data_IF_992221492395
#
_entry.id   IF_992221492395
#
_cell.length_a   1.000
_cell.length_b   1.000
_cell.length_c   1.000
_cell.angle_alpha   90.00
_cell.angle_beta   90.00
_cell.angle_gamma   90.00
#
_symmetry.space_group_name_H-M   'P 1'
#
loop_
_entity.id
_entity.type
_entity.pdbx_description
1 polymer ?
#
# COMPACT_ATOMS: atom_id res chain seq x y z
N UNK A 1 6.67 -74.22 -35.71
CA UNK A 1 6.47 -72.41 -35.58
C UNK A 1 7.68 -71.80 -35.38
N UNK A 2 7.87 -70.92 -36.57
CA UNK A 2 8.71 -70.09 -36.64
C UNK A 2 8.10 -68.65 -37.44
N UNK A 3 8.10 -67.68 -36.28
CA UNK A 3 7.63 -66.58 -36.70
C UNK A 3 8.28 -65.66 -37.68
N UNK A 4 8.49 -65.40 -39.12
CA UNK A 4 9.24 -64.63 -39.49
C UNK A 4 9.41 -63.33 -39.03
N UNK A 5 10.45 -62.92 -38.64
CA UNK A 5 11.03 -61.38 -38.12
C UNK A 5 10.93 -60.94 -39.87
N UNK A 6 10.44 -60.25 -39.86
CA UNK A 6 10.53 -59.18 -41.47
C UNK A 6 11.62 -58.05 -41.39
N UNK A 7 12.09 -57.76 -42.39
CA UNK A 7 13.49 -57.18 -42.05
C UNK A 7 13.33 -56.30 -42.03
N UNK A 8 14.05 -55.17 -40.82
CA UNK A 8 13.46 -53.83 -40.21
C UNK A 8 14.39 -53.25 -42.05
N UNK A 9 13.17 -52.36 -42.76
CA UNK A 9 13.85 -51.31 -43.60
C UNK A 9 14.56 -50.35 -43.20
N UNK A 10 15.95 -50.28 -43.18
CA UNK A 10 16.87 -49.62 -42.70
C UNK A 10 16.47 -47.99 -43.10
N UNK A 11 16.08 -47.99 -44.02
CA UNK A 11 16.11 -46.14 -44.35
C UNK A 11 14.35 -45.55 -43.73
N UNK A 12 13.07 -46.61 -43.60
CA UNK A 12 12.77 -46.68 -43.09
C UNK A 12 12.16 -45.95 -41.81
N UNK A 13 13.05 -46.93 -41.03
CA UNK A 13 13.46 -46.47 -40.07
C UNK A 13 14.17 -45.11 -39.29
N UNK A 14 15.22 -44.79 -40.41
CA UNK A 14 15.84 -43.70 -40.07
C UNK A 14 14.82 -42.55 -40.58
N UNK A 15 14.31 -42.53 -41.28
CA UNK A 15 13.14 -41.60 -41.64
C UNK A 15 12.14 -41.23 -40.67
N UNK A 16 11.75 -42.34 -39.75
CA UNK A 16 10.30 -41.95 -39.08
C UNK A 16 11.86 -41.70 -37.36
N UNK A 17 13.13 -41.89 -37.47
CA UNK A 17 14.21 -41.35 -36.36
C UNK A 17 14.17 -39.63 -36.73
N UNK A 18 14.44 -39.59 -38.13
CA UNK A 18 14.77 -37.89 -38.54
C UNK A 18 12.89 -37.11 -38.04
N UNK A 19 12.02 -37.83 -38.27
CA UNK A 19 10.81 -37.16 -37.99
C UNK A 19 10.02 -37.57 -36.62
N UNK A 20 10.66 -38.08 -36.10
CA UNK A 20 10.68 -38.07 -34.31
C UNK A 20 11.45 -37.02 -33.50
N UNK A 21 12.88 -36.83 -34.37
CA UNK A 21 13.80 -36.21 -33.97
C UNK A 21 13.37 -34.53 -33.82
N UNK A 22 12.67 -34.60 -35.69
CA UNK A 22 12.16 -33.12 -35.81
C UNK A 22 11.09 -32.69 -34.69
N UNK A 23 10.12 -33.67 -34.81
CA UNK A 23 8.85 -32.78 -33.64
C UNK A 23 9.39 -32.83 -32.31
N UNK A 24 10.70 -33.68 -32.01
CA UNK A 24 10.90 -32.94 -30.61
C UNK A 24 12.02 -31.64 -30.24
N UNK A 25 12.29 -31.50 -31.44
CA UNK A 25 13.31 -30.37 -31.49
C UNK A 25 12.10 -29.05 -32.02
N UNK A 26 10.72 -29.68 -32.88
CA UNK A 26 9.59 -28.37 -32.31
C UNK A 26 8.94 -28.13 -31.13
N UNK A 27 8.53 -29.40 -30.61
CA UNK A 27 7.88 -29.45 -29.47
C UNK A 27 9.00 -29.04 -28.26
N UNK A 28 10.31 -29.11 -28.15
CA UNK A 28 12.03 -28.26 -27.37
C UNK A 28 11.50 -26.79 -27.47
N UNK A 29 11.37 -26.52 -28.55
CA UNK A 29 11.33 -24.99 -29.10
C UNK A 29 10.47 -24.50 -28.90
N UNK A 30 9.27 -24.94 -28.74
CA UNK A 30 8.09 -24.01 -28.68
C UNK A 30 7.91 -24.16 -27.44
N UNK A 31 8.51 -24.98 -26.30
CA UNK A 31 8.38 -24.61 -25.32
C UNK A 31 9.47 -23.53 -24.69
N UNK A 32 10.60 -23.72 -25.05
CA UNK A 32 11.73 -22.71 -25.21
C UNK A 32 11.15 -20.99 -25.22
N UNK A 33 10.80 -20.77 -26.41
CA UNK A 33 9.59 -19.31 -26.62
C UNK A 33 9.02 -19.50 -26.26
N UNK A 34 7.89 -20.48 -25.57
CA UNK A 34 6.68 -20.20 -24.17
C UNK A 34 7.56 -19.03 -23.08
N UNK A 35 8.52 -20.20 -22.65
CA UNK A 35 9.04 -19.63 -21.83
C UNK A 35 9.39 -18.48 -21.87
N UNK A 36 10.66 -18.25 -22.52
CA UNK A 36 10.66 -16.70 -22.60
C UNK A 36 9.94 -15.88 -23.15
N UNK A 37 8.49 -15.68 -23.29
CA UNK A 37 7.64 -15.03 -23.61
C UNK A 37 6.80 -14.61 -21.90
N UNK A 38 6.78 -15.53 -21.52
CA UNK A 38 6.12 -16.11 -19.64
C UNK A 38 7.36 -15.25 -19.44
N UNK A 39 8.29 -15.20 -19.31
CA UNK A 39 9.56 -14.54 -18.27
C UNK A 39 9.30 -13.14 -18.82
N UNK A 40 9.57 -12.36 -19.98
CA UNK A 40 9.35 -11.05 -20.57
C UNK A 40 8.28 -10.78 -20.13
N UNK A 41 6.99 -11.11 -20.03
CA UNK A 41 5.82 -10.51 -19.17
C UNK A 41 5.63 -10.57 -18.09
N UNK A 42 5.88 -11.46 -17.27
CA UNK A 42 6.48 -11.23 -15.94
C UNK A 42 7.23 -10.01 -15.48
N UNK A 43 8.45 -10.13 -16.20
CA UNK A 43 9.57 -8.95 -16.01
C UNK A 43 8.54 -7.49 -16.21
N UNK A 44 7.77 -7.22 -17.43
CA UNK A 44 7.04 -6.34 -17.79
C UNK A 44 6.19 -6.17 -16.31
N UNK A 45 5.20 -7.15 -16.12
CA UNK A 45 4.74 -6.81 -14.90
C UNK A 45 5.03 -6.38 -13.69
N UNK A 46 6.27 -6.98 -13.17
CA UNK A 46 7.02 -6.54 -11.50
C UNK A 46 7.68 -5.07 -12.28
N UNK A 47 7.92 -5.10 -13.43
CA UNK A 47 8.44 -3.28 -12.88
C UNK A 47 6.97 -2.32 -13.07
N UNK A 48 6.34 -2.72 -13.36
CA UNK A 48 4.62 -1.90 -13.27
C UNK A 48 4.58 -2.40 -11.99
N UNK A 49 4.43 -2.73 -11.39
CA UNK A 49 4.89 -2.88 -10.02
C UNK A 49 5.70 -2.10 -9.24
N UNK A 50 6.25 -2.14 -9.34
CA UNK A 50 7.99 -1.27 -9.16
C UNK A 50 7.46 -0.03 -8.89
N UNK A 51 6.76 0.59 -10.10
CA UNK A 51 6.59 2.04 -10.57
C UNK A 51 5.52 2.21 -9.62
N UNK A 52 4.64 1.67 -9.36
CA UNK A 52 3.40 1.54 -8.12
C UNK A 52 3.95 1.88 -7.24
N UNK A 53 4.98 1.37 -6.45
CA UNK A 53 5.28 1.56 -5.05
C UNK A 53 6.33 2.60 -5.46
N UNK A 54 7.12 3.03 -6.31
CA UNK A 54 7.88 4.28 -6.46
C UNK A 54 6.55 5.31 -6.36
N UNK A 55 5.87 5.48 -7.32
CA UNK A 55 4.83 6.43 -6.86
C UNK A 55 4.47 6.32 -5.96
N UNK A 56 4.08 5.67 -5.38
CA UNK A 56 3.06 5.55 -4.12
C UNK A 56 4.47 6.17 -2.70
N UNK A 57 5.38 5.37 -2.35
CA UNK A 57 6.41 6.21 -1.24
C UNK A 57 7.18 7.35 -1.72
N UNK A 58 6.99 7.67 -2.82
CA UNK A 58 7.84 8.97 -3.01
C UNK A 58 6.89 9.98 -3.09
N UNK A 59 5.82 10.08 -3.17
CA UNK A 59 4.71 10.88 -3.73
C UNK A 59 4.37 11.15 -2.48
N UNK A 60 3.96 10.41 -1.39
CA UNK A 60 3.65 10.39 -0.14
C UNK A 60 4.27 10.56 1.11
N UNK A 61 6.01 9.89 0.77
CA UNK A 61 6.32 10.62 2.07
C UNK A 61 6.82 11.71 2.38
N UNK A 62 6.96 12.56 2.02
CA UNK A 62 7.30 13.93 2.01
C UNK A 62 6.00 14.55 2.31
N UNK A 63 4.81 14.00 1.91
CA UNK A 63 3.87 14.64 2.59
C UNK A 63 3.10 14.18 4.06
N UNK A 64 3.19 12.80 4.62
CA UNK A 64 3.29 12.30 5.64
C UNK A 64 4.08 12.79 6.68
N UNK A 65 5.41 13.22 6.49
CA UNK A 65 6.41 13.94 7.26
C UNK A 65 5.66 15.94 7.25
N UNK A 66 5.56 16.06 6.67
CA UNK A 66 4.72 17.11 6.50
C UNK A 66 3.39 17.58 7.44
N UNK A 67 2.78 16.43 7.23
CA UNK A 67 1.71 16.33 8.03
C UNK A 67 1.89 15.80 9.61
N UNK A 68 2.58 15.40 9.72
CA UNK A 68 3.12 15.14 11.10
C UNK A 68 3.50 15.97 11.83
N UNK A 69 4.34 16.82 11.36
CA UNK A 69 4.68 17.98 11.84
C UNK A 69 4.23 19.43 12.24
N UNK A 70 3.10 19.68 11.02
CA UNK A 70 2.01 20.63 11.07
C UNK A 70 1.35 20.40 12.28
N UNK A 71 0.47 18.64 12.59
CA UNK A 71 -0.34 18.60 13.11
C UNK A 71 0.37 18.34 14.81
N UNK A 72 1.32 17.93 14.78
CA UNK A 72 2.25 18.03 16.45
C UNK A 72 2.08 19.63 16.64
N UNK A 73 2.25 21.06 16.32
CA UNK A 73 2.19 22.17 16.83
C UNK A 73 0.80 22.59 16.62
N UNK A 74 -0.14 22.19 16.09
CA UNK A 74 -1.73 22.65 16.30
C UNK A 74 -2.26 21.67 17.51
N UNK A 75 -1.40 20.41 17.83
CA UNK A 75 -1.69 19.37 19.20
C UNK A 75 -1.17 19.80 20.59
N UNK A 76 -0.16 20.71 20.01
CA UNK A 76 0.36 21.16 21.37
C UNK A 76 -0.26 22.59 21.66
N UNK A 77 -0.88 23.33 21.06
CA UNK A 77 -1.99 24.23 21.20
C UNK A 77 -3.08 24.06 22.03
N UNK A 78 -3.92 22.98 21.06
CA UNK A 78 -4.74 22.18 21.61
C UNK A 78 -4.80 21.88 22.88
N UNK A 79 -4.01 20.77 23.49
CA UNK A 79 -3.43 20.58 24.73
C UNK A 79 -3.32 21.38 25.86
N UNK A 80 -2.59 22.59 25.33
CA UNK A 80 -2.79 23.82 26.22
C UNK A 80 -3.86 24.35 26.42
N UNK A 81 -4.79 24.60 25.76
CA UNK A 81 -6.29 24.75 25.99
C UNK A 81 -6.90 24.20 27.12
N UNK A 82 -6.87 22.59 26.26
CA UNK A 82 -7.33 22.04 26.89
C UNK A 82 -7.07 21.60 28.64
N UNK A 83 -5.99 21.53 28.94
CA UNK A 83 -5.70 21.58 30.29
C UNK A 83 -5.29 23.25 31.49
N UNK A 84 -5.97 24.31 30.27
CA UNK A 84 -6.03 25.42 30.97
C UNK A 84 -7.52 25.43 31.50
N UNK A 85 -8.38 24.68 31.05
CA UNK A 85 -9.82 24.23 31.50
C UNK A 85 -10.91 24.69 30.30
N UNK A 86 -10.29 25.24 29.06
CA UNK A 86 -11.01 25.61 28.20
C UNK A 86 -11.27 24.15 26.82
N UNK A 87 -12.28 24.73 26.27
CA UNK A 87 -12.50 23.36 25.11
C UNK A 87 -12.60 24.51 24.03
N UNK A 88 -10.81 23.67 23.40
CA UNK A 88 -9.99 24.63 22.29
C UNK A 88 -11.83 24.40 21.19
N UNK A 89 -11.11 24.95 19.61
CA UNK A 89 -12.20 25.17 18.74
C UNK A 89 -11.70 23.94 17.81
N UNK A 90 -12.39 22.87 17.44
CA UNK A 90 -12.15 21.78 16.23
C UNK A 90 -13.06 21.68 15.47
N UNK A 91 -14.18 22.22 15.13
CA UNK A 91 -15.26 22.55 14.34
C UNK A 91 -14.58 22.90 12.76
N UNK A 92 -13.87 22.79 12.56
CA UNK A 92 -13.26 23.29 11.17
C UNK A 92 -12.03 22.14 10.53
N UNK A 93 -12.47 21.13 11.39
CA UNK A 93 -11.44 19.86 10.59
C UNK A 93 -12.03 19.35 9.78
N UNK A 94 -10.88 19.61 7.94
CA UNK A 94 -11.50 19.02 7.14
C UNK A 94 -10.67 18.05 6.41
N UNK A 95 -10.74 17.09 5.79
CA UNK A 95 -9.61 15.93 4.98
C UNK A 95 -10.68 15.80 3.17
N UNK A 96 -9.85 16.49 2.77
CA UNK A 96 -10.58 16.29 1.32
C UNK A 96 -10.90 14.93 0.82
N UNK A 97 -11.42 14.46 0.14
CA UNK A 97 -11.75 12.77 -0.75
C UNK A 97 -11.50 13.10 -1.86
N UNK A 98 -10.96 11.90 -2.76
CA UNK A 98 -10.07 11.35 -2.35
C UNK A 98 -8.71 11.85 -2.10
N UNK A 99 -8.17 11.57 -0.84
CA UNK A 99 -6.84 12.11 -0.76
C UNK A 99 -5.69 11.02 -1.23
N UNK A 100 -5.79 9.81 -1.14
CA UNK A 100 -4.99 8.89 -1.57
C UNK A 100 -5.38 7.98 -2.48
N UNK A 101 -4.68 7.34 -3.56
CA UNK A 101 -4.79 6.42 -4.16
C UNK A 101 -4.99 4.72 -3.66
N UNK A 102 -6.22 5.04 -3.63
CA UNK A 102 -7.02 3.52 -2.68
C UNK A 102 -6.80 2.30 -3.55
N UNK A 103 -7.58 2.20 -4.85
CA UNK A 103 -7.22 2.02 -6.12
C UNK A 103 -6.12 0.90 -6.39
N UNK A 104 -4.70 2.38 -6.65
CA UNK A 104 -3.32 1.50 -6.42
C UNK A 104 -2.98 0.51 -5.37
N UNK A 105 -3.27 1.30 -3.93
CA UNK A 105 -2.95 0.13 -2.81
C UNK A 105 -3.46 -1.21 -3.05
N UNK A 106 -4.92 -1.14 -3.59
CA UNK A 106 -5.43 -2.43 -3.31
C UNK A 106 -5.14 -3.52 -4.64
N UNK A 107 -4.64 -2.57 -5.84
CA UNK A 107 -3.81 -3.67 -6.63
C UNK A 107 -2.41 -4.04 -6.19
N UNK A 108 -2.16 -3.20 -5.57
CA UNK A 108 -0.73 -4.06 -4.92
C UNK A 108 -0.95 -5.14 -4.11
N UNK A 109 -1.97 -5.18 -3.22
CA UNK A 109 -2.11 -6.33 -2.52
C UNK A 109 -2.78 -7.39 -3.13
N UNK A 110 -2.59 -7.72 -4.23
CA UNK A 110 -2.96 -8.55 -5.00
C UNK A 110 -2.45 -9.91 -4.91
N UNK A 111 -2.92 -11.30 -5.04
CA UNK A 111 -2.05 -12.60 -4.81
C UNK A 111 -1.60 -12.44 -6.12
N UNK A 112 -2.11 -11.64 -7.53
CA UNK A 112 -0.85 -11.04 -8.34
C UNK A 112 0.18 -10.41 -8.02
N UNK A 113 0.17 -9.78 -7.26
CA UNK A 113 1.48 -9.04 -6.97
C UNK A 113 2.11 -9.61 -5.81
N UNK A 114 1.28 -10.59 -5.15
CA UNK A 114 3.01 -11.61 -4.48
C UNK A 114 3.20 -12.15 -4.69
N UNK A 115 2.40 -12.94 -6.33
CA UNK A 115 3.49 -13.64 -6.95
C UNK A 115 4.90 -13.24 -7.73
N UNK A 116 4.75 -12.11 -8.20
CA UNK A 116 6.00 -10.86 -8.30
C UNK A 116 6.55 -10.71 -7.74
N UNK A 117 6.64 -10.54 -5.85
CA UNK A 117 7.18 -9.93 -5.46
C UNK A 117 7.76 -11.21 -4.29
N UNK A 118 8.91 -11.02 -3.80
CA UNK A 118 9.35 -11.73 -2.73
C UNK A 118 8.89 -11.26 -1.73
N UNK A 119 8.54 -12.28 -0.02
CA UNK A 119 7.95 -12.09 1.46
C UNK A 119 8.57 -10.80 1.35
N UNK A 120 10.02 -10.68 1.72
CA UNK A 120 10.54 -9.52 2.49
C UNK A 120 10.31 -8.07 1.38
N UNK A 121 9.83 -8.22 0.15
CA UNK A 121 9.73 -6.98 -0.23
C UNK A 121 7.97 -6.84 -0.54
N UNK A 122 7.43 -7.95 -0.12
CA UNK A 122 5.55 -8.03 -0.17
C UNK A 122 5.23 -7.41 1.18
N UNK A 123 5.43 -8.23 2.07
CA UNK A 123 4.90 -7.94 3.96
C UNK A 123 5.22 -5.93 4.28
N UNK A 124 6.52 -5.42 3.59
CA UNK A 124 5.94 -3.86 4.32
C UNK A 124 5.49 -2.67 3.16
N UNK A 125 5.10 -3.77 1.81
CA UNK A 125 3.68 -3.03 1.45
C UNK A 125 2.07 -3.54 1.98
N UNK A 126 2.30 -4.31 2.49
CA UNK A 126 0.79 -5.06 3.11
C UNK A 126 0.78 -3.52 4.75
N UNK A 127 1.58 -3.72 5.09
CA UNK A 127 2.09 -2.77 6.37
C UNK A 127 1.95 -1.14 5.91
N UNK A 128 2.29 -0.87 4.76
CA UNK A 128 2.18 0.45 4.19
C UNK A 128 0.51 0.71 4.13
N UNK A 129 0.27 -0.47 3.09
CA UNK A 129 -1.13 0.20 2.83
C UNK A 129 -2.29 0.07 3.74
N UNK A 130 -1.93 -0.55 5.39
CA UNK A 130 -2.89 -0.73 6.06
C UNK A 130 -2.32 0.59 6.82
N UNK A 131 -1.43 1.17 6.91
CA UNK A 131 -0.93 2.64 7.44
C UNK A 131 -2.27 3.54 7.07
N UNK A 132 -1.89 3.41 5.68
CA UNK A 132 -2.76 4.62 4.78
C UNK A 132 -4.17 4.27 5.18
N UNK A 133 -4.95 3.18 5.40
CA UNK A 133 -6.28 2.60 5.57
C UNK A 133 -6.61 3.19 7.19
N UNK A 134 -5.79 3.11 7.63
CA UNK A 134 -5.54 4.00 9.27
C UNK A 134 -5.94 5.19 9.23
N UNK A 135 -5.00 5.60 8.62
CA UNK A 135 -4.86 6.77 8.45
C UNK A 135 -6.12 7.63 8.65
N UNK A 136 -6.99 6.84 7.39
CA UNK A 136 -7.64 7.47 6.49
C UNK A 136 -9.13 7.42 7.48
N UNK A 137 -9.06 6.61 8.15
CA UNK A 137 -10.07 6.12 9.22
C UNK A 137 -9.77 7.04 10.12
N UNK A 138 -8.76 7.34 10.96
CA UNK A 138 -8.58 8.42 11.53
C UNK A 138 -9.19 10.04 11.26
N UNK A 139 -8.81 9.97 10.15
CA UNK A 139 -9.21 11.49 9.28
C UNK A 139 -10.81 11.46 9.21
N UNK A 140 -11.37 10.47 8.89
CA UNK A 140 -12.52 10.63 9.11
C UNK A 140 -13.30 10.63 10.16
N UNK A 141 -12.85 9.84 11.26
CA UNK A 141 -13.03 10.11 12.93
C UNK A 141 -12.28 11.94 13.59
N UNK A 142 -11.62 12.08 12.84
CA UNK A 142 -11.45 13.87 12.98
C UNK A 142 -12.88 15.02 12.70
N UNK A 143 -12.70 14.24 11.44
CA UNK A 143 -14.40 15.50 11.02
C UNK A 143 -15.64 15.23 11.43
N UNK A 144 -15.88 13.63 11.79
CA UNK A 144 -17.05 12.95 12.46
C UNK A 144 -16.95 14.02 13.67
N UNK A 145 -15.82 14.25 14.66
CA UNK A 145 -16.11 14.70 15.84
C UNK A 145 -16.22 16.29 16.11
N UNK A 146 -15.46 16.53 14.85
CA UNK A 146 -15.80 18.78 13.73
C UNK A 146 -16.93 18.36 13.84
N UNK A 147 -17.92 17.85 13.07
CA UNK A 147 -19.17 18.18 13.01
C UNK A 147 -19.93 18.19 13.76
N UNK A 148 -19.64 17.40 14.92
CA UNK A 148 -20.10 17.36 16.68
C UNK A 148 -19.97 18.26 17.51
N UNK A 149 -18.62 19.53 17.21
CA UNK A 149 -18.87 20.55 17.70
C UNK A 149 -19.53 21.71 17.63
N UNK A 150 -19.95 22.18 19.07
CA UNK A 150 -20.69 23.48 18.94
C UNK A 150 -20.56 24.44 19.97
N UNK A 151 -20.11 25.54 19.44
CA UNK A 151 -19.33 26.83 20.07
C UNK A 151 -20.45 27.10 21.25
N UNK A 152 -19.60 27.10 22.62
CA UNK A 152 -20.24 27.15 23.85
C UNK A 152 -20.52 28.89 24.18
N UNK A 153 -21.47 29.24 25.00
CA UNK A 153 -21.75 30.33 25.51
C UNK A 153 -20.99 30.21 26.37
N UNK A 154 -20.21 31.98 26.79
CA UNK A 154 -18.55 32.03 27.16
C UNK A 154 -18.78 31.59 28.87
N UNK A 155 -19.79 31.11 29.75
CA UNK A 155 -19.53 31.07 30.91
C UNK A 155 -20.97 29.95 30.82
N UNK A 156 -20.47 28.53 31.12
CA UNK A 156 -21.20 27.72 31.94
C UNK A 156 -20.29 26.22 32.37
N UNK A 157 -19.83 26.73 33.07
CA UNK A 157 -18.71 25.52 33.63
C UNK A 157 -19.30 24.02 34.05
N UNK A 158 -20.42 23.90 34.01
CA UNK A 158 -21.03 22.55 34.54
C UNK A 158 -22.42 22.40 33.60
N UNK A 159 -22.60 22.97 32.79
CA UNK A 159 -23.51 22.29 31.85
C UNK A 159 -23.27 20.85 31.47
N UNK A 160 -24.18 20.16 30.97
CA UNK A 160 -24.37 19.10 30.09
C UNK A 160 -23.60 19.21 28.80
N UNK A 161 -23.81 19.83 28.26
CA UNK A 161 -23.48 20.25 26.90
C UNK A 161 -21.09 20.48 26.89
N UNK A 162 -21.15 21.24 28.30
CA UNK A 162 -19.81 21.61 28.64
C UNK A 162 -19.54 20.37 28.76
N UNK A 163 -19.94 19.55 29.41
CA UNK A 163 -19.33 17.68 29.75
C UNK A 163 -18.98 16.89 28.55
N UNK A 164 -19.97 17.46 28.05
CA UNK A 164 -20.10 16.71 26.22
C UNK A 164 -19.01 17.37 25.61
N UNK A 165 -18.94 18.01 25.39
CA UNK A 165 -17.81 18.99 24.58
C UNK A 165 -15.97 19.12 24.95
N UNK A 166 -16.22 18.62 26.03
CA UNK A 166 -14.94 18.17 27.02
C UNK A 166 -14.49 17.11 26.31
N UNK A 167 -15.50 16.19 26.30
CA UNK A 167 -15.41 14.49 25.92
C UNK A 167 -14.87 14.33 24.68
N UNK A 168 -15.85 15.10 23.88
CA UNK A 168 -15.57 15.39 22.47
C UNK A 168 -13.85 15.87 21.72
N UNK A 169 -13.60 17.03 23.12
CA UNK A 169 -12.48 17.55 22.67
C UNK A 169 -11.24 16.69 23.18
N UNK A 170 -11.23 15.84 24.29
CA UNK A 170 -10.44 14.57 24.42
C UNK A 170 -10.47 13.70 23.88
N UNK A 171 -11.72 13.12 22.79
CA UNK A 171 -11.48 11.96 21.85
C UNK A 171 -10.32 12.58 20.62
N UNK A 172 -10.78 13.91 20.16
CA UNK A 172 -10.32 14.17 19.06
C UNK A 172 -8.76 14.63 19.20
N UNK A 173 -8.41 14.98 20.47
CA UNK A 173 -7.06 15.21 20.56
C UNK A 173 -6.08 13.95 20.59
N UNK A 174 -6.78 12.41 21.21
CA UNK A 174 -6.44 11.29 20.72
C UNK A 174 -6.40 10.58 19.43
N UNK A 175 -7.42 11.41 18.87
CA UNK A 175 -7.24 11.15 16.58
C UNK A 175 -6.22 12.15 16.62
N UNK A 176 -5.91 13.56 16.66
CA UNK A 176 -4.56 14.37 16.22
C UNK A 176 -3.64 13.51 16.18
N UNK A 177 -3.34 12.65 18.01
CA UNK A 177 -1.98 12.12 17.84
C UNK A 177 -1.63 10.97 17.24
N UNK A 178 -2.80 10.03 17.30
CA UNK A 178 -2.79 8.84 16.52
C UNK A 178 -2.43 9.44 14.89
N UNK A 179 -3.13 10.40 14.28
CA UNK A 179 -2.50 11.02 13.51
C UNK A 179 -1.02 11.16 12.84
N UNK A 180 -0.57 11.76 13.86
CA UNK A 180 0.88 11.72 13.87
C UNK A 180 2.05 10.94 14.01
N UNK A 181 1.11 9.75 14.76
CA UNK A 181 2.62 8.47 15.04
C UNK A 181 1.95 7.73 13.77
N UNK A 182 1.18 7.09 12.78
CA UNK A 182 0.64 6.96 11.97
C UNK A 182 1.56 7.32 10.54
N UNK A 183 1.27 8.86 10.86
CA UNK A 183 2.34 9.52 9.43
C UNK A 183 3.27 9.12 9.15
N UNK A 184 3.94 9.37 10.92
CA UNK A 184 5.94 9.23 11.30
C UNK A 184 5.79 7.58 10.99
N UNK A 185 5.20 6.53 11.50
CA UNK A 185 5.02 4.85 10.73
C UNK A 185 5.42 4.92 9.67
N UNK A 186 4.55 5.98 8.91
CA UNK A 186 4.22 5.97 7.21
C UNK A 186 5.59 6.69 6.33
N UNK A 187 6.17 6.93 7.22
CA UNK A 187 7.62 7.48 6.78
C UNK A 187 8.59 6.64 6.48
N UNK A 188 8.69 5.94 7.94
CA UNK A 188 9.77 5.03 8.03
C UNK A 188 9.49 3.55 7.14
N UNK A 189 8.24 3.83 6.78
CA UNK A 189 7.68 2.49 6.16
C UNK A 189 8.25 2.57 4.50
N UNK A 190 8.55 3.68 4.51
CA UNK A 190 8.11 4.49 2.91
C UNK A 190 9.67 4.40 2.27
N UNK A 191 10.53 4.57 3.78
CA UNK A 191 12.04 4.69 3.46
C UNK A 191 12.33 3.02 3.61
N UNK A 192 11.94 2.26 4.08
CA UNK A 192 12.48 1.03 4.19
C UNK A 192 12.24 0.29 2.51
N UNK A 193 10.87 0.75 2.16
CA UNK A 193 10.51 0.43 0.82
C UNK A 193 11.58 0.74 -0.09
N UNK A 194 12.21 2.24 -0.09
CA UNK A 194 12.23 2.34 -0.70
C UNK A 194 14.18 2.03 -0.91
N UNK A 195 14.60 1.36 -0.28
CA UNK A 195 15.68 0.55 0.59
C UNK A 195 15.51 -0.91 -0.84
N UNK A 196 14.65 -1.11 -0.10
CA UNK A 196 14.01 -2.66 -0.67
C UNK A 196 14.31 -2.77 -2.27
N UNK A 197 13.22 -2.01 -2.61
CA UNK A 197 12.91 -1.51 -3.72
C UNK A 197 14.27 -1.32 -4.66
N UNK A 198 15.12 -0.80 -3.70
CA UNK A 198 15.90 -0.04 -4.98
C UNK A 198 15.54 1.60 -5.36
N UNK A 199 14.91 2.56 -5.28
CA UNK A 199 14.08 3.49 -5.54
C UNK A 199 15.21 4.53 -4.92
N UNK A 200 15.72 4.66 -5.65
CA UNK A 200 16.68 5.91 -5.35
C UNK A 200 16.04 7.16 -4.76
N UNK A 201 16.51 8.02 -3.58
CA UNK A 201 16.18 9.49 -2.81
C UNK A 201 15.77 10.23 -4.01
N UNK A 202 15.12 10.78 -4.16
CA UNK A 202 15.40 11.94 -5.32
C UNK A 202 15.37 13.39 -4.41
N UNK A 203 17.21 13.89 -4.29
CA UNK A 203 17.50 15.15 -4.05
C UNK A 203 16.75 16.45 -4.48
#
# INVERSE_FOLDING_TARGET
MSEAKAPVNKGKFWAYLLELFTVFLGVYGAFLLNNYQEEKKREQQRNQLVDLVKFAVTHYESRFGGFAAWQETHLSEFRNLYAAGAIPDFGDAYYPAPQYPIDVFEYILTEHSYSLATKQEYLPLVEYVNGVKRLMYVEEQLVMLSDQYAPLPTQEGQSVDFVRQRHLAARYQHYMQLRINICRELVKISQGLKQIWGIAAQN
#
